data_IF_493218779129
#
_entry.id   IF_493218779129
#
_cell.length_a   1.000
_cell.length_b   1.000
_cell.length_c   1.000
_cell.angle_alpha   90.00
_cell.angle_beta   90.00
_cell.angle_gamma   90.00
#
_symmetry.space_group_name_H-M   'P 1'
#
loop_
_entity.id
_entity.type
_entity.pdbx_description
1 polymer ?
#
# COMPACT_ATOMS: atom_id res chain seq x y z
N UNK A 1 53.71 15.48 -2.62
CA UNK A 1 54.04 14.70 -1.41
C UNK A 1 52.64 13.34 -1.84
N UNK A 2 52.66 12.57 -2.52
CA UNK A 2 51.43 11.59 -2.74
C UNK A 2 50.76 11.30 -2.24
N UNK A 3 49.10 10.93 -2.34
CA UNK A 3 47.66 11.03 -1.79
C UNK A 3 47.93 9.63 -1.01
N UNK A 4 48.31 9.38 0.12
CA UNK A 4 48.24 7.57 0.75
C UNK A 4 47.16 6.82 0.14
N UNK A 5 47.33 5.37 0.43
CA UNK A 5 46.52 4.41 -0.13
C UNK A 5 45.31 4.11 0.33
N UNK A 6 44.46 4.43 -0.71
CA UNK A 6 43.12 4.53 -0.31
C UNK A 6 42.69 3.32 0.91
N UNK A 7 41.35 3.78 1.44
CA UNK A 7 41.58 2.73 2.53
C UNK A 7 40.69 2.06 1.87
N UNK A 8 40.62 0.71 2.24
CA UNK A 8 39.85 -0.51 2.01
C UNK A 8 38.36 -0.34 2.91
N UNK A 9 37.23 -0.03 2.24
CA UNK A 9 36.13 -0.24 3.22
C UNK A 9 36.10 -1.66 3.84
N UNK A 10 35.95 -1.38 5.14
CA UNK A 10 35.56 -2.31 6.49
C UNK A 10 34.83 -3.37 5.45
N UNK A 11 35.51 -4.81 5.34
CA UNK A 11 34.22 -5.63 4.67
C UNK A 11 33.67 -5.97 5.39
N UNK A 12 32.90 -5.94 6.73
CA UNK A 12 31.94 -5.76 7.26
C UNK A 12 30.55 -4.92 6.99
N UNK A 13 31.43 -3.67 7.08
CA UNK A 13 30.49 -2.37 6.61
C UNK A 13 29.81 -2.68 5.29
N UNK A 14 30.11 -3.25 4.26
CA UNK A 14 29.97 -3.05 2.81
C UNK A 14 29.26 -4.33 2.98
N UNK A 15 30.10 -5.55 3.47
CA UNK A 15 28.21 -6.94 3.47
C UNK A 15 26.85 -6.07 4.17
N UNK A 16 27.02 -5.20 5.41
CA UNK A 16 26.03 -4.70 5.82
C UNK A 16 25.05 -3.86 5.01
N UNK A 17 25.81 -2.73 4.09
CA UNK A 17 25.31 -2.32 3.23
C UNK A 17 24.51 -2.68 1.62
N UNK A 18 25.40 -4.28 1.68
CA UNK A 18 24.81 -5.00 0.48
C UNK A 18 23.94 -5.58 0.96
N UNK A 19 23.30 -6.11 2.32
CA UNK A 19 22.15 -6.81 2.80
C UNK A 19 21.16 -5.79 2.76
N UNK A 20 21.44 -4.65 3.25
CA UNK A 20 20.55 -3.46 3.13
C UNK A 20 20.20 -3.23 2.13
N UNK A 21 20.80 -3.31 1.26
CA UNK A 21 20.26 -2.97 -0.60
C UNK A 21 19.64 -4.09 -1.18
N UNK A 22 19.60 -5.09 -0.75
CA UNK A 22 18.98 -6.86 -0.73
C UNK A 22 17.56 -6.10 -0.29
N UNK A 23 17.94 -6.35 0.81
CA UNK A 23 16.37 -6.00 1.60
C UNK A 23 15.56 -5.12 0.82
N UNK A 24 16.42 -3.96 0.35
CA UNK A 24 15.26 -2.85 0.08
C UNK A 24 14.38 -3.57 -1.31
N UNK A 25 15.65 -4.20 -1.94
CA UNK A 25 15.38 -4.39 -3.37
C UNK A 25 13.77 -5.44 -3.29
N UNK A 26 13.71 -6.02 -2.07
CA UNK A 26 12.70 -7.40 -1.81
C UNK A 26 11.50 -6.36 -1.31
N UNK A 27 11.94 -5.48 -1.30
CA UNK A 27 10.17 -4.72 -0.17
C UNK A 27 9.55 -4.20 -1.15
N UNK A 28 8.70 -4.17 -1.63
CA UNK A 28 7.23 -3.91 -2.33
C UNK A 28 8.16 -1.73 -2.52
N UNK A 29 7.33 -0.99 -2.67
CA UNK A 29 6.96 0.20 -3.00
C UNK A 29 5.94 0.93 -2.65
N UNK A 30 5.57 1.99 -1.62
CA UNK A 30 4.76 2.85 -1.24
C UNK A 30 4.29 3.97 -2.06
N UNK A 31 3.42 4.25 -2.67
CA UNK A 31 3.08 5.75 -3.23
C UNK A 31 2.03 6.10 -2.31
N UNK A 32 1.73 7.29 -2.08
CA UNK A 32 1.16 8.51 -1.44
C UNK A 32 0.48 8.93 -2.31
N UNK A 33 -1.00 8.97 -2.16
CA UNK A 33 -1.88 10.12 -3.08
C UNK A 33 -1.79 11.17 -1.56
N UNK A 34 -1.28 12.21 -1.85
CA UNK A 34 -1.59 12.81 -0.47
C UNK A 34 -2.65 14.30 -1.00
N UNK A 35 -3.33 15.02 0.42
CA UNK A 35 -4.02 16.00 -0.12
C UNK A 35 -4.57 16.61 1.54
N UNK A 36 -4.62 17.97 1.22
CA UNK A 36 -5.18 18.53 2.29
C UNK A 36 -6.36 18.90 2.72
N UNK A 37 -7.34 18.20 2.14
CA UNK A 37 -8.86 17.93 2.51
C UNK A 37 -9.45 16.77 2.08
N UNK A 38 -10.73 16.20 2.62
CA UNK A 38 -11.55 15.23 1.86
C UNK A 38 -12.14 15.77 0.42
N UNK A 39 -11.92 14.85 -0.49
CA UNK A 39 -13.15 15.52 -1.71
C UNK A 39 -11.72 16.06 -3.00
N UNK A 40 -10.62 16.58 -2.44
CA UNK A 40 -9.48 16.84 -3.19
C UNK A 40 -9.35 16.11 -4.66
N UNK A 41 -9.98 14.64 -5.11
CA UNK A 41 -9.32 13.93 -5.55
C UNK A 41 -8.48 12.49 -5.67
N UNK A 42 -7.82 12.78 -4.68
CA UNK A 42 -7.13 11.39 -3.94
C UNK A 42 -6.91 10.18 -4.38
N UNK A 43 -8.45 9.46 -4.16
CA UNK A 43 -8.36 8.32 -4.81
C UNK A 43 -8.94 8.43 -5.98
N UNK A 44 -9.52 9.17 -6.80
CA UNK A 44 -9.79 9.53 -7.82
C UNK A 44 -8.31 9.21 -8.74
N UNK A 45 -7.47 10.18 -8.10
CA UNK A 45 -6.31 9.96 -9.17
C UNK A 45 -5.31 8.87 -8.47
N UNK A 46 -5.59 8.01 -7.64
CA UNK A 46 -4.72 7.09 -6.80
C UNK A 46 -5.33 5.86 -8.41
N UNK A 47 -6.53 5.78 -8.52
CA UNK A 47 -6.98 4.71 -9.24
C UNK A 47 -6.63 5.07 -10.75
N UNK A 48 -6.61 6.03 -11.10
CA UNK A 48 -6.36 6.55 -12.51
C UNK A 48 -4.52 5.94 -12.61
N UNK A 49 -3.81 6.14 -11.90
CA UNK A 49 -2.57 5.42 -11.49
C UNK A 49 -2.33 4.09 -11.34
N UNK A 50 -3.52 3.45 -11.07
CA UNK A 50 -3.67 2.24 -11.15
C UNK A 50 -3.73 1.58 -12.65
N UNK A 51 -4.84 2.12 -13.14
CA UNK A 51 -5.26 1.73 -14.69
C UNK A 51 -4.03 2.19 -15.28
N UNK A 52 -3.29 3.16 -14.73
CA UNK A 52 -1.63 3.80 -15.62
C UNK A 52 -1.00 2.00 -15.53
N UNK A 53 -1.26 1.68 -14.26
CA UNK A 53 -0.01 0.45 -14.34
C UNK A 53 -0.28 -0.83 -14.64
N UNK A 54 -2.39 -1.15 -14.73
CA UNK A 54 -2.94 -2.20 -15.34
C UNK A 54 -2.71 -2.25 -16.47
N UNK A 55 -2.93 -1.01 -17.64
CA UNK A 55 -2.50 -1.29 -18.81
C UNK A 55 -0.88 -1.89 -19.31
N UNK A 56 -0.51 -1.76 -18.23
CA UNK A 56 1.19 -1.96 -18.65
C UNK A 56 1.48 -3.65 -17.98
N UNK A 57 0.06 -4.52 -17.60
CA UNK A 57 0.35 -5.35 -17.45
C UNK A 57 0.57 -5.75 -15.94
N UNK A 58 0.78 -4.66 -15.08
CA UNK A 58 1.11 -4.90 -14.01
C UNK A 58 -0.20 -5.71 -13.59
N UNK A 59 0.00 -6.21 -12.04
CA UNK A 59 -1.22 -7.47 -12.07
C UNK A 59 -1.58 -6.46 -10.18
N UNK A 60 -2.51 -5.82 -10.31
CA UNK A 60 -3.17 -4.81 -9.44
C UNK A 60 -4.29 -5.69 -8.99
N UNK A 61 -4.68 -4.97 -7.84
CA UNK A 61 -5.70 -5.50 -7.25
C UNK A 61 -6.25 -3.94 -6.28
N UNK A 62 -7.34 -4.00 -5.95
CA UNK A 62 -8.42 -2.97 -4.67
C UNK A 62 -8.40 -3.89 -3.96
N UNK A 63 -7.88 -3.37 -2.23
CA UNK A 63 -7.60 -4.20 -1.16
C UNK A 63 -8.58 -3.90 -0.34
N UNK A 64 -8.63 -2.45 -0.32
CA UNK A 64 -9.52 -1.38 0.15
C UNK A 64 -9.40 0.21 -0.68
N UNK A 65 -11.33 0.70 -1.48
CA UNK A 65 -11.09 2.00 -1.99
C UNK A 65 -12.57 2.57 -1.34
N UNK A 66 -12.70 4.10 -1.07
CA UNK A 66 -13.82 4.36 -0.57
C UNK A 66 -14.27 5.49 -1.86
N UNK A 67 -14.88 4.87 -2.22
CA UNK A 67 -15.68 5.83 -3.31
C UNK A 67 -16.46 6.90 -2.94
N UNK A 68 -16.84 7.02 -1.63
CA UNK A 68 -18.30 7.59 -0.98
C UNK A 68 -19.48 8.04 -2.45
N UNK A 69 -19.69 6.99 -2.87
CA UNK A 69 -20.67 7.03 -3.69
C UNK A 69 -20.54 7.79 -5.07
N UNK A 70 -19.51 8.75 -5.17
CA UNK A 70 -18.74 9.29 -6.42
C UNK A 70 -18.66 8.79 -7.62
N UNK A 71 -20.12 8.52 -8.59
CA UNK A 71 -20.19 7.29 -10.22
C UNK A 71 -18.84 7.45 -10.75
N UNK A 72 -18.11 8.54 -10.89
CA UNK A 72 -16.66 8.42 -11.65
C UNK A 72 -15.38 7.73 -10.90
N UNK A 73 -15.84 7.57 -9.85
CA UNK A 73 -14.74 6.74 -8.95
C UNK A 73 -15.48 5.39 -8.95
N UNK A 74 -16.59 5.54 -8.76
CA UNK A 74 -16.57 3.46 -9.00
C UNK A 74 -16.68 2.85 -10.47
N UNK A 75 -17.01 3.87 -11.54
CA UNK A 75 -16.52 3.70 -12.96
C UNK A 75 -14.94 3.17 -12.97
N UNK A 76 -14.35 3.59 -11.92
CA UNK A 76 -12.87 3.02 -12.23
C UNK A 76 -12.54 2.15 -11.45
N UNK A 77 -13.26 1.37 -9.72
CA UNK A 77 -13.31 0.79 -9.16
C UNK A 77 -13.46 -0.67 -10.27
N UNK A 78 -14.92 -0.68 -11.04
CA UNK A 78 -15.50 -1.41 -11.42
C UNK A 78 -14.34 -2.21 -12.87
N UNK A 79 -13.79 -1.50 -13.22
CA UNK A 79 -12.53 -1.68 -14.13
C UNK A 79 -10.92 -2.57 -13.86
N UNK A 80 -11.09 -2.88 -12.55
CA UNK A 80 -10.04 -3.48 -11.93
C UNK A 80 -10.51 -4.73 -10.73
N UNK A 81 -9.79 -5.93 -10.77
CA UNK A 81 -9.59 -6.81 -10.19
C UNK A 81 -9.94 -6.27 -8.71
N UNK A 82 -10.83 -6.91 -7.28
CA UNK A 82 -11.52 -6.79 -6.47
C UNK A 82 -11.36 -7.76 -5.25
N UNK A 83 -10.46 -8.02 -4.15
CA UNK A 83 -10.67 -8.84 -3.10
C UNK A 83 -11.79 -7.81 -2.34
N UNK A 84 -12.94 -9.15 -2.02
CA UNK A 84 -13.80 -9.02 -1.19
C UNK A 84 -13.63 -8.44 0.12
N UNK A 85 -14.12 -7.24 0.72
CA UNK A 85 -14.13 -7.00 2.25
C UNK A 85 -14.13 -7.87 3.37
N UNK A 86 -13.85 -8.27 4.14
CA UNK A 86 -14.26 -8.56 4.97
C UNK A 86 -14.93 -8.12 6.22
N UNK A 87 -16.05 -8.88 6.35
CA UNK A 87 -17.19 -8.29 7.61
C UNK A 87 -17.03 -8.78 8.59
N UNK A 88 -17.12 -7.95 9.93
CA UNK A 88 -17.29 -7.89 11.15
C UNK A 88 -18.26 -7.53 12.30
N UNK A 89 -18.88 -7.92 12.72
CA UNK A 89 -19.76 -7.41 13.99
C UNK A 89 -18.95 -6.76 15.44
N UNK A 90 -19.63 -5.79 15.17
CA UNK A 90 -18.70 -5.11 16.61
C UNK A 90 -20.22 -4.27 17.44
N UNK A 91 -20.09 -4.59 18.40
CA UNK A 91 -21.30 -3.78 19.56
C UNK A 91 -23.12 -3.41 18.24
N UNK A 92 -23.14 -4.97 17.46
CA UNK A 92 -24.46 -4.92 16.67
C UNK A 92 -24.10 -4.08 15.46
N UNK A 93 -22.97 -3.34 14.68
CA UNK A 93 -22.78 -2.63 13.83
C UNK A 93 -21.71 -4.04 12.83
N UNK A 94 -22.39 -3.56 11.48
CA UNK A 94 -21.60 -4.71 10.72
C UNK A 94 -20.31 -3.45 9.94
N UNK A 95 -19.21 -3.73 10.27
CA UNK A 95 -17.70 -3.19 10.14
C UNK A 95 -17.54 -4.09 8.80
N UNK A 96 -17.31 -3.06 7.81
CA UNK A 96 -16.03 -4.18 6.92
C UNK A 96 -14.83 -3.51 6.58
N UNK A 97 -13.53 -4.42 6.66
CA UNK A 97 -12.25 -4.05 6.62
C UNK A 97 -11.84 -4.67 5.27
N UNK A 98 -10.40 -4.16 4.92
CA UNK A 98 -9.73 -5.06 3.90
C UNK A 98 -9.47 -6.55 4.56
N UNK A 99 -9.47 -7.23 3.81
CA UNK A 99 -8.96 -8.92 3.57
C UNK A 99 -6.99 -8.88 3.19
N UNK A 100 -6.68 -8.39 4.50
CA UNK A 100 -5.21 -8.48 4.18
C UNK A 100 -5.03 -10.09 4.29
N UNK A 101 -5.28 -11.05 4.25
CA UNK A 101 -4.83 -12.12 4.74
C UNK A 101 -5.46 -13.21 3.02
N UNK A 102 -6.60 -12.69 2.42
CA UNK A 102 -6.74 -12.69 1.22
C UNK A 102 -6.06 -11.93 -0.15
N UNK A 103 -5.37 -10.90 0.36
CA UNK A 103 -4.36 -10.13 -0.55
C UNK A 103 -2.91 -10.93 -0.23
N UNK A 104 -2.60 -11.02 0.61
CA UNK A 104 -1.11 -11.61 0.76
C UNK A 104 -1.07 -13.51 -0.02
N UNK A 105 -2.62 -13.98 0.35
CA UNK A 105 -2.33 -15.19 -0.06
C UNK A 105 -2.39 -15.37 -1.53
N UNK A 106 -3.54 -13.99 -2.48
CA UNK A 106 -3.31 -13.68 -3.75
C UNK A 106 -2.07 -13.13 -4.42
N UNK A 107 -1.03 -12.71 -3.57
CA UNK A 107 0.24 -12.19 -3.92
C UNK A 107 0.20 -11.12 -5.40
N UNK A 108 -0.91 -10.11 -5.17
CA UNK A 108 -0.72 -9.25 -6.58
C UNK A 108 1.05 -8.36 -6.65
N UNK A 109 1.14 -7.94 -7.85
CA UNK A 109 2.27 -7.18 -7.85
C UNK A 109 1.91 -5.46 -6.94
N UNK A 110 1.02 -4.96 -7.11
CA UNK A 110 0.40 -3.98 -6.91
C UNK A 110 -0.84 -3.98 -6.23
N UNK A 111 -1.16 -3.41 -4.92
CA UNK A 111 -2.62 -3.21 -4.00
C UNK A 111 -2.88 -1.53 -3.66
N UNK A 112 -4.16 -1.46 -4.20
CA UNK A 112 -4.48 -0.36 -3.56
C UNK A 112 -5.40 -0.09 -2.29
N UNK A 113 -4.93 0.44 -2.03
CA UNK A 113 -5.39 1.05 -0.19
C UNK A 113 -5.83 2.18 0.46
N UNK A 114 -6.96 2.44 0.40
CA UNK A 114 -7.56 4.05 0.78
C UNK A 114 -7.19 4.10 2.37
N UNK A 115 -7.17 5.79 2.64
CA UNK A 115 -7.52 6.03 3.97
C UNK A 115 -5.81 5.13 5.30
N UNK A 116 -4.61 5.76 4.77
CA UNK A 116 -3.70 4.90 5.29
C UNK A 116 -3.55 5.53 7.13
N UNK A 117 -4.38 6.41 7.30
CA UNK A 117 -4.64 7.11 8.63
C UNK A 117 -5.61 5.74 9.52
N UNK A 118 -6.45 5.18 8.87
CA UNK A 118 -7.54 4.51 9.21
C UNK A 118 -7.03 3.43 11.13
N UNK A 119 -7.95 3.23 11.14
CA UNK A 119 -8.17 2.70 12.66
C UNK A 119 -9.12 1.33 12.80
N UNK A 120 -8.47 0.28 12.37
CA UNK A 120 -9.18 -0.56 11.81
C UNK A 120 -10.12 -1.70 13.36
N UNK A 121 -11.14 -2.35 12.45
CA UNK A 121 -12.10 -3.02 12.98
C UNK A 121 -11.51 -3.72 14.75
N UNK A 122 -11.82 -3.66 15.53
CA UNK A 122 -11.66 -4.33 16.52
C UNK A 122 -11.45 -5.99 16.46
N UNK A 123 -10.27 -6.10 16.80
CA UNK A 123 -10.16 -7.63 16.23
C UNK A 123 -9.63 -7.97 15.42
N UNK A 124 -9.08 -6.85 14.65
CA UNK A 124 -8.30 -6.98 13.39
C UNK A 124 -6.55 -7.56 13.79
N UNK A 125 -5.96 -8.34 12.98
CA UNK A 125 -4.61 -8.45 13.18
C UNK A 125 -3.47 -7.14 13.93
N UNK A 126 -3.93 -5.82 12.82
CA UNK A 126 -3.08 -4.86 13.00
C UNK A 126 -4.00 -3.57 13.99
N UNK A 127 -3.71 -2.71 14.46
CA UNK A 127 -5.03 -1.62 14.76
C UNK A 127 -5.11 -0.65 13.73
N UNK A 128 -3.75 -0.18 13.29
CA UNK A 128 -4.00 0.50 12.32
C UNK A 128 -3.80 0.31 10.72
N UNK A 129 -4.18 0.90 9.79
CA UNK A 129 -4.08 0.34 8.68
C UNK A 129 -2.41 0.65 7.49
N UNK A 130 -1.68 1.45 7.94
CA UNK A 130 -0.60 1.62 7.99
C UNK A 130 0.67 0.45 8.04
N UNK A 131 -0.40 -0.32 9.15
CA UNK A 131 0.63 -1.51 9.71
C UNK A 131 0.52 -2.99 8.51
N UNK A 132 -1.15 -2.79 8.58
CA UNK A 132 -1.47 -3.67 7.12
C UNK A 132 -0.74 -3.47 5.36
N UNK A 133 -0.41 -1.96 5.32
CA UNK A 133 0.40 -1.43 4.39
C UNK A 133 1.83 -2.46 4.23
N UNK A 134 2.48 -1.96 5.80
CA UNK A 134 4.01 -1.95 5.83
C UNK A 134 3.97 -3.52 5.92
N UNK A 135 3.02 -4.81 6.37
CA UNK A 135 3.07 -6.57 5.80
C UNK A 135 2.65 -6.71 4.54
N UNK A 136 1.76 -5.37 3.68
CA UNK A 136 2.06 -5.83 2.37
C UNK A 136 3.06 -5.13 1.44
N UNK A 137 3.98 -4.76 2.14
CA UNK A 137 5.31 -3.70 1.14
C UNK A 137 6.06 -4.71 1.96
N UNK A 138 6.11 -5.99 3.11
CA UNK A 138 7.18 -6.41 3.73
C UNK A 138 6.94 -7.96 2.44
N UNK A 139 5.82 -8.53 2.26
CA UNK A 139 5.75 -9.60 1.37
C UNK A 139 6.07 -9.51 0.09
N UNK A 140 6.82 -7.95 -0.75
CA UNK A 140 7.29 -7.36 -1.37
C UNK A 140 6.15 -7.34 -2.75
N UNK A 141 5.08 -6.36 -2.56
CA UNK A 141 3.79 -6.00 -2.98
C UNK A 141 3.58 -4.48 -2.73
N UNK A 142 4.08 -4.18 -3.99
CA UNK A 142 3.85 -2.82 -4.06
C UNK A 142 2.27 -2.15 -3.27
N UNK A 143 2.05 -0.76 -2.70
CA UNK A 143 0.89 -0.11 -2.79
C UNK A 143 0.86 0.85 -2.80
N UNK A 144 -0.39 0.99 -3.22
CA UNK A 144 -0.65 2.56 -3.20
C UNK A 144 -2.03 3.42 -2.20
N UNK A 145 -1.83 4.35 -1.81
CA UNK A 145 -2.39 4.86 -0.53
C UNK A 145 -2.45 5.85 -0.70
N UNK A 146 -3.78 6.72 -0.34
CA UNK A 146 -4.39 8.25 0.19
C UNK A 146 -3.97 8.71 1.48
N UNK A 147 -3.79 9.38 1.79
CA UNK A 147 -3.69 10.54 3.06
C UNK A 147 -4.17 12.03 3.13
N UNK A 148 -5.08 12.16 3.66
CA UNK A 148 -4.95 13.27 4.44
C UNK A 148 -3.86 14.00 5.42
N UNK A 149 -4.16 15.43 5.33
CA UNK A 149 -2.79 16.42 6.00
C UNK A 149 -3.28 16.21 7.72
N UNK A 150 -5.07 16.24 7.97
CA UNK A 150 -5.66 15.97 8.89
C UNK A 150 -6.05 15.14 10.16
N UNK A 151 -4.68 14.06 9.50
CA UNK A 151 -4.61 12.83 10.50
C UNK A 151 -3.18 12.53 10.30
#
# INVERSE_FOLDING_TARGET
MTPGPGTRPDPDTLLHALKKEEERATKGKLKIFFGMCAGVGKTYDMLKSAHEAHGKDIDVVVGIVETHKRPETEALVAGLPIISRKKTEYKGTALEEMDLDAIISRKPQLVLVDELAHTNAPGSRHTKRYQDVLELLDNGMDVYTTLNVQH
#
